data_IF_850806932163
#
_entry.id   IF_850806932163
#
_cell.length_a   1.000
_cell.length_b   1.000
_cell.length_c   1.000
_cell.angle_alpha   90.00
_cell.angle_beta   90.00
_cell.angle_gamma   90.00
#
_symmetry.space_group_name_H-M   'P 1'
#
loop_
_entity.id
_entity.type
_entity.pdbx_description
1 polymer ?
#
# COMPACT_ATOMS: atom_id res chain seq x y z
N UNK A 1 9.62 1.88 16.43
CA UNK A 1 9.72 2.45 15.17
C UNK A 1 9.22 1.94 13.84
N UNK A 2 8.18 2.63 12.92
CA UNK A 2 7.79 1.71 11.77
C UNK A 2 8.97 1.38 10.99
N UNK A 3 9.11 0.33 10.92
CA UNK A 3 10.02 -0.47 10.15
C UNK A 3 8.80 -0.98 8.37
N UNK A 4 9.28 -0.26 8.00
CA UNK A 4 8.86 -0.39 6.49
C UNK A 4 9.23 -1.91 6.37
N UNK A 5 8.85 -3.09 6.47
CA UNK A 5 9.65 -4.72 6.25
C UNK A 5 9.91 -4.91 4.83
N UNK A 6 10.95 -5.44 4.62
CA UNK A 6 11.00 -5.62 3.08
C UNK A 6 9.95 -6.23 2.35
N UNK A 7 9.46 -7.35 3.27
CA UNK A 7 7.94 -7.90 2.96
C UNK A 7 6.86 -6.80 2.45
N UNK A 8 6.91 -5.94 3.05
CA UNK A 8 5.92 -4.85 2.29
C UNK A 8 6.24 -4.43 1.45
N UNK A 9 7.11 -3.64 0.94
CA UNK A 9 7.86 -3.08 -0.15
C UNK A 9 7.48 -3.87 -1.20
N UNK A 10 8.01 -5.38 -1.58
CA UNK A 10 8.03 -6.24 -2.36
C UNK A 10 6.58 -6.73 -2.59
N UNK A 11 5.70 -6.86 -1.79
CA UNK A 11 4.32 -7.31 -1.62
C UNK A 11 3.80 -5.78 -2.02
N UNK A 12 3.93 -4.70 -1.95
CA UNK A 12 3.26 -3.47 -2.66
C UNK A 12 3.95 -3.27 -3.47
N UNK A 13 4.86 -3.57 -4.36
CA UNK A 13 5.20 -4.00 -6.04
C UNK A 13 4.99 -4.50 -6.76
N UNK A 14 4.52 -5.74 -6.22
CA UNK A 14 3.82 -7.19 -7.04
C UNK A 14 1.94 -6.57 -7.08
N UNK A 15 1.86 -5.57 -6.10
CA UNK A 15 0.64 -5.18 -5.80
C UNK A 15 0.16 -3.79 -7.25
N UNK A 16 1.63 -3.55 -7.20
CA UNK A 16 1.84 -2.06 -7.91
C UNK A 16 2.18 -2.31 -8.96
N UNK A 17 1.85 -2.91 -10.47
CA UNK A 17 2.81 -2.92 -11.30
C UNK A 17 3.19 -2.29 -12.34
N UNK A 18 2.70 -1.06 -12.09
CA UNK A 18 2.70 0.58 -12.56
C UNK A 18 3.34 1.34 -11.72
N UNK A 19 3.64 0.80 -10.29
CA UNK A 19 3.87 2.41 -9.61
C UNK A 19 2.21 2.64 -9.53
N UNK A 20 1.02 1.50 -9.22
CA UNK A 20 -0.22 2.31 -9.07
C UNK A 20 -0.85 1.45 -8.44
N UNK A 21 -1.38 1.63 -7.21
CA UNK A 21 -2.34 0.68 -6.28
C UNK A 21 -3.58 0.83 -6.17
N UNK A 22 -4.48 0.15 -5.82
CA UNK A 22 -5.81 0.36 -5.52
C UNK A 22 -5.60 0.67 -4.16
N UNK A 23 -6.70 1.09 -3.83
CA UNK A 23 -7.03 1.28 -1.58
C UNK A 23 -7.48 0.15 -2.08
N UNK A 24 -8.26 -0.15 -2.25
CA UNK A 24 -8.73 -2.10 -1.99
C UNK A 24 -7.59 -3.19 -1.85
N UNK A 25 -6.97 -2.82 -2.92
CA UNK A 25 -5.68 -3.71 -3.08
C UNK A 25 -4.22 -3.48 -1.41
N UNK A 26 -4.21 -2.18 -1.39
CA UNK A 26 -3.43 -1.59 -0.35
C UNK A 26 -3.99 -2.04 1.01
N UNK A 27 -5.25 -2.23 1.35
CA UNK A 27 -5.83 -2.30 2.00
C UNK A 27 -5.78 -4.17 2.80
N UNK A 28 -6.46 -4.70 1.47
CA UNK A 28 -6.43 -5.97 1.37
C UNK A 28 -4.26 -6.38 1.81
N UNK A 29 -3.75 -6.17 1.47
CA UNK A 29 -2.75 -5.72 1.85
C UNK A 29 -1.78 -5.70 3.20
N UNK A 30 -2.61 -4.91 3.60
CA UNK A 30 -2.30 -4.08 5.12
C UNK A 30 -3.36 -5.49 5.96
N UNK A 31 -4.01 -6.29 5.94
CA UNK A 31 -5.08 -7.16 6.46
C UNK A 31 -4.19 -8.41 6.33
N UNK A 32 -3.86 -8.75 5.19
CA UNK A 32 -2.64 -9.68 4.85
C UNK A 32 -1.31 -9.83 5.51
N UNK A 33 -0.73 -8.62 5.58
CA UNK A 33 0.42 -8.69 6.38
C UNK A 33 0.22 -8.50 7.73
N UNK A 34 -1.08 -7.83 8.58
CA UNK A 34 -1.15 -7.72 9.82
C UNK A 34 -1.02 -5.98 10.13
N UNK A 35 -0.48 -5.74 9.21
CA UNK A 35 -0.35 -3.67 9.32
C UNK A 35 -1.48 -3.36 9.15
N UNK A 36 -1.40 -1.85 9.98
CA UNK A 36 -1.77 -0.85 9.61
C UNK A 36 -2.07 -0.08 8.33
N UNK A 37 -3.25 0.31 8.07
CA UNK A 37 -3.38 0.59 6.45
C UNK A 37 -2.33 2.36 6.41
N UNK A 38 -2.27 2.58 7.26
CA UNK A 38 -1.03 3.95 7.78
C UNK A 38 0.59 3.61 7.28
N UNK A 39 0.77 2.30 7.43
CA UNK A 39 1.74 1.80 7.77
C UNK A 39 1.77 1.53 5.87
N UNK A 40 1.13 0.83 5.37
CA UNK A 40 0.93 1.16 3.87
C UNK A 40 0.71 1.92 2.79
N UNK A 41 0.16 3.05 3.27
CA UNK A 41 -0.08 4.27 3.01
C UNK A 41 1.29 5.32 2.97
N UNK A 42 2.14 4.65 4.20
CA UNK A 42 3.39 5.75 3.91
C UNK A 42 4.58 5.43 3.23
N UNK A 43 4.51 3.76 3.01
CA UNK A 43 4.90 2.98 2.21
C UNK A 43 5.01 3.55 0.59
N UNK A 44 3.68 3.47 0.25
CA UNK A 44 3.13 3.76 -1.05
C UNK A 44 4.44 5.07 -1.26
N UNK A 45 3.84 6.05 -0.27
CA UNK A 45 4.10 7.35 -0.36
C UNK A 45 5.54 7.78 -0.63
N UNK A 46 6.29 6.88 0.66
CA UNK A 46 7.87 6.84 -0.15
C UNK A 46 8.09 6.17 -1.22
N UNK A 47 7.50 4.85 -1.68
CA UNK A 47 7.72 4.32 -2.86
C UNK A 47 7.46 4.90 -4.31
N UNK A 48 6.51 6.54 -4.26
CA UNK A 48 5.77 7.11 -5.01
C UNK A 48 5.03 6.36 -5.84
N UNK A 49 4.51 5.55 -5.20
CA UNK A 49 3.18 4.58 -6.05
C UNK A 49 2.05 5.43 -5.78
N UNK A 50 1.36 5.87 -6.87
CA UNK A 50 0.07 6.34 -7.30
C UNK A 50 -0.98 5.58 -6.58
N UNK A 51 -1.85 6.31 -5.22
CA UNK A 51 -3.33 5.03 -5.10
C UNK A 51 -4.42 5.78 -6.28
N UNK A 52 -4.74 4.96 -7.15
CA UNK A 52 -5.76 5.20 -8.35
C UNK A 52 -6.91 3.93 -7.67
N UNK A 53 -8.53 4.82 -7.63
CA UNK A 53 -9.40 4.53 -7.04
C UNK A 53 -9.37 4.46 -6.00
N UNK A 54 -9.75 5.17 -5.14
CA UNK A 54 -9.70 5.26 -3.15
C UNK A 54 -11.32 4.39 -3.84
N UNK A 55 -11.50 3.30 -3.46
CA UNK A 55 -12.70 2.54 -3.20
C UNK A 55 -14.05 2.86 -1.92
N UNK A 56 -12.99 3.97 -1.16
CA UNK A 56 -14.35 4.72 -0.08
C UNK A 56 -14.42 6.08 -0.39
N UNK A 57 -14.34 6.47 -1.59
CA UNK A 57 -14.97 7.64 -2.38
C UNK A 57 -13.46 9.60 -1.63
N UNK A 58 -13.16 8.75 -0.95
CA UNK A 58 -12.13 9.59 -0.09
C UNK A 58 -11.25 10.36 -1.44
N UNK A 59 -11.86 10.82 -2.33
CA UNK A 59 -10.45 11.64 -3.18
C UNK A 59 -11.75 13.22 -2.81
#
# INVERSE_FOLDING_TARGET
>A
MVEVDPRIKEALLKAAPEGKITCSAARELAAFLGVSPRVIGAACNQLKIKIKECALGCF
#
